data_IF_594749361969
#
_entry.id   IF_594749361969
#
_cell.length_a   1.000
_cell.length_b   1.000
_cell.length_c   1.000
_cell.angle_alpha   90.00
_cell.angle_beta   90.00
_cell.angle_gamma   90.00
#
_symmetry.space_group_name_H-M   'P 1'
#
loop_
_entity.id
_entity.type
_entity.pdbx_description
1 polymer ?
#
# COMPACT_ATOMS: atom_id res chain seq x y z
N UNK A 1 -11.52 -18.97 -6.17
CA UNK A 1 -10.05 -19.03 -5.96
C UNK A 1 -9.53 -17.81 -5.06
N UNK A 2 -8.72 -18.44 -3.75
CA UNK A 2 -8.43 -17.36 -3.02
C UNK A 2 -7.16 -16.73 -2.90
N UNK A 3 -6.29 -16.46 -3.27
CA UNK A 3 -4.98 -16.71 -3.59
C UNK A 3 -4.70 -14.55 -3.75
N UNK A 4 -5.97 -14.04 -3.98
CA UNK A 4 -6.32 -12.70 -4.03
C UNK A 4 -5.64 -11.71 -2.96
N UNK A 5 -6.51 -12.74 -1.36
CA UNK A 5 -6.72 -12.23 -0.20
C UNK A 5 -4.83 -11.52 0.23
N UNK A 6 -4.18 -13.39 0.17
CA UNK A 6 -3.41 -13.27 0.72
C UNK A 6 -1.66 -12.44 0.23
N UNK A 7 -2.41 -11.93 -0.96
CA UNK A 7 -1.04 -11.54 -2.18
C UNK A 7 -1.37 -10.08 -1.54
N UNK A 8 -2.91 -9.30 -1.72
CA UNK A 8 -2.75 -8.14 -1.31
C UNK A 8 -2.56 -7.78 0.59
N UNK A 9 -2.72 -9.19 1.11
CA UNK A 9 -2.88 -8.62 2.65
C UNK A 9 -1.55 -8.33 2.91
N UNK A 10 -0.34 -9.35 2.22
CA UNK A 10 0.96 -9.50 2.31
C UNK A 10 1.83 -7.73 1.49
N UNK A 11 1.24 -7.34 0.07
CA UNK A 11 1.17 -5.87 0.28
C UNK A 11 0.96 -5.18 0.97
N UNK A 12 0.27 -4.98 2.05
CA UNK A 12 -0.94 -3.81 2.62
C UNK A 12 0.18 -4.14 4.36
N UNK A 13 0.72 -5.43 4.54
CA UNK A 13 1.84 -5.26 5.44
C UNK A 13 2.35 -4.61 5.15
N UNK A 14 3.61 -5.02 4.03
CA UNK A 14 4.74 -4.50 3.47
C UNK A 14 4.78 -2.99 3.47
N UNK A 15 3.30 -2.20 2.84
CA UNK A 15 3.41 -0.27 3.10
C UNK A 15 3.00 -0.38 4.42
N UNK A 16 2.32 -0.85 5.29
CA UNK A 16 2.39 -0.77 6.47
C UNK A 16 3.85 -0.41 7.60
N UNK A 17 4.48 -1.58 7.17
CA UNK A 17 6.14 -1.77 7.72
C UNK A 17 6.68 -0.65 6.80
N UNK A 18 6.89 -0.33 6.01
CA UNK A 18 7.86 0.78 5.34
C UNK A 18 7.64 2.20 5.92
N UNK A 19 6.15 2.28 5.78
CA UNK A 19 5.26 3.75 6.13
C UNK A 19 5.32 3.92 7.60
N UNK A 20 4.78 3.22 8.22
CA UNK A 20 4.46 3.08 9.69
C UNK A 20 3.30 3.54 9.72
N UNK A 21 2.18 3.45 8.79
CA UNK A 21 0.50 3.52 8.89
C UNK A 21 -0.11 2.45 9.24
N UNK A 22 -0.92 2.49 10.02
CA UNK A 22 -1.93 1.45 9.94
C UNK A 22 -2.11 0.72 9.00
N UNK A 23 -2.15 -0.70 9.27
CA UNK A 23 -2.98 -1.29 7.93
C UNK A 23 -4.26 -1.30 7.61
N UNK A 24 -5.24 -0.96 8.13
CA UNK A 24 -6.37 -0.23 8.15
C UNK A 24 -6.68 1.44 7.16
N UNK A 25 -5.40 2.14 7.20
CA UNK A 25 -5.82 2.73 6.40
C UNK A 25 -4.88 2.62 5.03
N UNK A 26 -4.75 1.50 4.78
CA UNK A 26 -4.02 1.17 3.64
C UNK A 26 -5.06 0.05 2.87
N UNK A 27 -5.42 -0.26 1.82
CA UNK A 27 -6.23 -0.73 0.67
C UNK A 27 -5.92 -1.11 -0.26
N UNK A 28 -5.64 -1.89 -1.15
CA UNK A 28 -5.20 -2.54 -2.83
C UNK A 28 -6.96 -2.05 -3.02
N UNK A 29 -7.40 -1.24 -4.11
CA UNK A 29 -8.49 -0.54 -4.61
C UNK A 29 -8.68 -1.22 -6.41
N UNK A 30 -7.51 -1.38 -6.44
CA UNK A 30 -7.40 -1.98 -8.01
C UNK A 30 -6.13 -2.84 -8.46
N UNK A 31 -6.17 -3.70 -9.37
CA UNK A 31 -5.03 -4.31 -10.15
C UNK A 31 -4.46 -5.53 -8.97
N UNK A 32 -5.54 -6.11 -8.60
CA UNK A 32 -5.66 -7.69 -7.97
C UNK A 32 -5.19 -8.57 -8.83
N UNK A 33 -5.02 -8.41 -10.42
CA UNK A 33 -5.14 -9.43 -11.51
C UNK A 33 -3.72 -8.94 -11.91
N UNK A 34 -3.59 -7.40 -11.50
CA UNK A 34 -2.72 -6.97 -12.89
C UNK A 34 -0.90 -6.46 -12.49
N UNK A 35 -0.12 -6.19 -12.94
CA UNK A 35 0.90 -6.02 -12.46
C UNK A 35 0.90 -4.44 -11.99
N UNK A 36 0.06 -3.58 -12.10
CA UNK A 36 -0.06 -2.49 -11.69
C UNK A 36 -0.76 -2.20 -10.55
N UNK A 37 -0.38 -2.40 -9.59
CA UNK A 37 -1.61 -2.16 -8.10
C UNK A 37 -2.00 -0.79 -8.03
N UNK A 38 -2.84 -0.28 -7.95
CA UNK A 38 -3.81 1.02 -7.19
C UNK A 38 -3.74 0.51 -5.81
N UNK A 39 -3.20 1.33 -4.67
CA UNK A 39 -3.20 1.34 -3.55
C UNK A 39 -4.17 2.90 -2.67
N UNK A 40 -4.57 2.36 -1.73
CA UNK A 40 -5.44 3.94 -1.38
C UNK A 40 -4.81 3.89 -0.39
N UNK A 41 -4.11 5.02 0.17
CA UNK A 41 -3.63 5.29 1.52
C UNK A 41 -4.15 6.42 1.87
N UNK A 42 -4.87 6.42 3.61
CA UNK A 42 -5.96 7.28 4.32
C UNK A 42 -4.71 7.00 5.42
N UNK A 43 -4.27 9.01 5.56
CA UNK A 43 -3.76 9.22 6.72
C UNK A 43 -3.05 10.92 6.54
N UNK A 44 -1.77 11.36 7.65
CA UNK A 44 -1.53 12.41 7.43
C UNK A 44 -0.80 12.58 6.45
N UNK A 45 -1.43 13.52 5.32
CA UNK A 45 -0.77 14.18 4.01
C UNK A 45 0.50 14.61 4.01
N UNK A 46 1.03 15.44 5.21
CA UNK A 46 2.55 15.68 5.49
C UNK A 46 3.63 14.26 5.19
N UNK A 47 3.08 13.35 6.18
CA UNK A 47 3.69 12.35 6.20
C UNK A 47 3.79 11.04 4.95
N UNK A 48 2.69 11.41 4.37
CA UNK A 48 2.57 10.24 3.13
C UNK A 48 3.08 11.21 2.26
N UNK A 49 2.99 12.24 1.74
CA UNK A 49 3.80 12.97 0.85
C UNK A 49 5.44 13.13 0.84
N UNK A 50 6.08 12.98 1.80
CA UNK A 50 7.54 12.42 2.30
C UNK A 50 7.98 11.29 2.11
N UNK A 51 6.87 10.03 2.35
CA UNK A 51 7.37 9.07 1.95
C UNK A 51 7.13 7.98 0.87
N UNK A 52 6.43 8.98 -0.28
CA UNK A 52 5.62 8.90 -1.52
C UNK A 52 7.16 9.02 -2.03
N UNK A 53 7.94 10.29 -1.76
CA UNK A 53 8.81 11.01 -2.52
C UNK A 53 10.23 10.25 -1.68
N UNK A 54 10.07 9.14 -1.37
CA UNK A 54 11.54 8.41 -0.55
C UNK A 54 11.12 7.33 -1.75
N UNK A 55 10.04 6.47 -1.76
CA UNK A 55 9.66 5.34 -2.35
C UNK A 55 10.25 5.90 -4.28
N UNK A 56 10.01 7.22 -4.16
CA UNK A 56 9.69 7.78 -5.61
C UNK A 56 11.58 7.63 -6.53
N UNK A 57 12.50 7.23 -5.29
CA UNK A 57 13.86 7.68 -5.36
C UNK A 57 14.36 6.33 -5.29
N UNK A 58 13.64 5.64 -5.16
CA UNK A 58 14.11 3.71 -5.21
C UNK A 58 13.86 3.46 -6.83
#
# INVERSE_FOLDING_TARGET
>A
MPEKGEANAALERLLAAEFGIPKKSIKVVAGATSRLKTIRITGNTGELARLMAELARR
#
